data_IF_717126677401
#
_entry.id   IF_717126677401
#
_cell.length_a   1.000
_cell.length_b   1.000
_cell.length_c   1.000
_cell.angle_alpha   90.00
_cell.angle_beta   90.00
_cell.angle_gamma   90.00
#
_symmetry.space_group_name_H-M   'P 1'
#
loop_
_entity.id
_entity.type
_entity.pdbx_description
1 polymer ?
#
# COMPACT_ATOMS: atom_id res chain seq x y z
N UNK A 1 -6.24 16.29 40.52
CA UNK A 1 -5.62 16.70 39.19
C UNK A 1 -4.46 16.05 38.50
N UNK A 2 -5.05 15.06 38.11
CA UNK A 2 -4.03 13.86 36.94
C UNK A 2 -3.92 14.76 35.70
N UNK A 3 -2.60 15.49 35.64
CA UNK A 3 -1.95 15.65 34.29
C UNK A 3 -2.18 14.71 32.82
N UNK A 4 -2.98 15.14 32.47
CA UNK A 4 -2.82 14.28 30.50
C UNK A 4 -1.78 14.89 30.37
N UNK A 5 -0.83 13.11 30.44
CA UNK A 5 0.47 13.07 29.34
C UNK A 5 -0.34 13.34 27.78
N UNK A 6 0.09 14.43 27.24
CA UNK A 6 -0.41 14.70 26.07
C UNK A 6 1.17 13.74 25.01
N UNK A 7 0.66 12.81 24.29
CA UNK A 7 1.40 11.86 23.71
C UNK A 7 1.94 12.86 23.00
N UNK A 8 3.70 12.22 22.42
CA UNK A 8 3.90 12.87 21.72
C UNK A 8 3.23 13.00 20.78
N UNK A 9 3.97 14.56 19.57
CA UNK A 9 3.34 14.81 18.81
C UNK A 9 3.15 13.88 17.22
N UNK A 10 4.74 12.66 17.76
CA UNK A 10 4.27 11.67 16.64
C UNK A 10 3.13 10.44 16.88
N UNK A 11 3.49 10.37 18.26
CA UNK A 11 2.37 9.13 18.62
C UNK A 11 0.56 9.83 18.64
N UNK A 12 0.38 11.32 18.39
CA UNK A 12 -0.54 11.82 17.81
C UNK A 12 -1.08 11.26 16.64
N UNK A 13 0.22 11.49 15.52
CA UNK A 13 -0.04 11.17 14.14
C UNK A 13 0.24 9.61 13.77
N UNK A 14 0.72 9.15 14.70
CA UNK A 14 0.59 7.75 14.12
C UNK A 14 -1.01 7.17 14.99
N UNK A 15 -1.63 7.56 15.70
CA UNK A 15 -3.02 7.59 15.91
C UNK A 15 -4.11 7.81 14.99
N UNK A 16 -3.82 8.76 14.50
CA UNK A 16 -4.62 9.71 13.38
C UNK A 16 -4.53 9.60 12.11
N UNK A 17 -3.62 9.16 11.49
CA UNK A 17 -2.97 8.96 10.43
C UNK A 17 -3.84 8.12 9.15
N UNK A 18 -4.39 7.07 10.21
CA UNK A 18 -5.22 6.11 9.32
C UNK A 18 -6.58 6.66 8.93
N UNK A 19 -6.84 7.40 9.79
CA UNK A 19 -8.23 8.01 9.63
C UNK A 19 -8.27 9.42 8.55
N UNK A 20 -7.22 10.64 8.93
CA UNK A 20 -7.30 11.28 7.83
C UNK A 20 -6.53 10.80 6.31
N UNK A 21 -5.97 9.82 6.36
CA UNK A 21 -5.51 8.45 5.11
C UNK A 21 -7.11 8.39 4.46
N UNK A 22 -7.91 7.81 5.39
CA UNK A 22 -9.44 7.20 4.92
C UNK A 22 -10.23 9.04 4.13
N UNK A 23 -10.24 9.44 4.98
CA UNK A 23 -11.01 11.06 5.11
C UNK A 23 -10.34 11.67 3.82
N UNK A 24 -9.18 11.63 3.45
CA UNK A 24 -8.67 12.20 1.95
C UNK A 24 -9.03 10.97 1.08
N UNK A 25 -8.70 9.56 0.92
CA UNK A 25 -9.21 9.01 -0.07
C UNK A 25 -10.31 9.45 -0.10
N UNK A 26 -11.66 9.56 0.40
CA UNK A 26 -13.04 10.01 0.45
C UNK A 26 -12.83 11.01 -0.34
N UNK A 27 -12.47 11.88 -0.05
CA UNK A 27 -12.92 13.52 -0.85
C UNK A 27 -11.92 13.19 -2.17
N UNK A 28 -11.28 12.35 -2.53
CA UNK A 28 -10.17 12.00 -3.39
C UNK A 28 -11.74 10.93 -4.51
N UNK A 29 -12.39 10.10 -3.70
CA UNK A 29 -12.85 9.24 -4.54
C UNK A 29 -14.54 10.46 -4.77
N UNK A 30 -14.75 11.26 -4.11
CA UNK A 30 -16.10 12.05 -4.69
C UNK A 30 -15.63 12.95 -5.64
N UNK A 31 -14.30 13.58 -5.38
CA UNK A 31 -13.71 13.96 -7.14
C UNK A 31 -13.92 13.50 -8.21
N UNK A 32 -13.54 12.37 -7.90
CA UNK A 32 -12.84 10.87 -9.50
C UNK A 32 -15.00 10.19 -9.84
N UNK A 33 -15.78 10.58 -9.24
CA UNK A 33 -17.33 10.34 -9.63
C UNK A 33 -17.91 11.53 -9.75
N UNK A 34 -18.17 12.38 -9.45
CA UNK A 34 -18.52 14.12 -9.41
C UNK A 34 -18.15 14.63 -10.66
N UNK A 35 -16.69 14.24 -11.35
CA UNK A 35 -16.31 14.74 -12.41
C UNK A 35 -17.37 14.75 -13.62
N UNK A 36 -16.87 15.76 -14.40
CA UNK A 36 -18.07 15.70 -15.96
C UNK A 36 -17.46 14.82 -16.51
N UNK A 37 -18.30 14.00 -17.69
CA UNK A 37 -17.55 12.90 -18.62
C UNK A 37 -17.34 13.26 -19.83
N UNK A 38 -17.66 14.67 -20.39
CA UNK A 38 -17.88 14.73 -21.42
C UNK A 38 -16.41 15.48 -21.47
N UNK A 39 -15.89 14.89 -23.36
CA UNK A 39 -14.64 15.35 -23.71
C UNK A 39 -13.86 16.83 -23.38
N UNK A 40 -14.82 17.70 -23.39
CA UNK A 40 -14.66 18.89 -23.22
C UNK A 40 -13.41 19.42 -22.03
N UNK A 41 -13.90 18.44 -20.31
CA UNK A 41 -13.31 18.28 -19.33
C UNK A 41 -12.23 17.79 -19.61
N UNK A 42 -11.89 17.07 -20.76
CA UNK A 42 -10.63 16.41 -20.44
C UNK A 42 -8.92 17.16 -20.04
N UNK A 43 -8.96 18.57 -19.46
CA UNK A 43 -7.74 18.79 -18.54
C UNK A 43 -8.19 19.08 -17.33
N UNK A 44 -9.33 18.57 -16.73
CA UNK A 44 -9.75 18.55 -15.07
C UNK A 44 -9.41 16.91 -15.07
N UNK A 45 -9.75 15.73 -15.91
CA UNK A 45 -10.03 14.41 -16.00
C UNK A 45 -8.00 14.38 -15.76
N UNK A 46 -7.18 15.02 -16.51
CA UNK A 46 -6.22 15.18 -16.74
C UNK A 46 -5.18 15.95 -15.10
N UNK A 47 -5.46 16.83 -14.60
CA UNK A 47 -5.90 17.26 -13.39
C UNK A 47 -5.68 16.24 -12.27
N UNK A 48 -7.27 15.80 -11.98
CA UNK A 48 -7.38 15.01 -10.55
C UNK A 48 -6.79 13.38 -11.32
N UNK A 49 -6.50 12.88 -11.99
CA UNK A 49 -5.62 11.51 -12.51
C UNK A 49 -4.08 12.42 -11.39
N UNK A 50 -3.58 13.38 -12.19
CA UNK A 50 -2.40 13.39 -10.95
C UNK A 50 -2.02 14.02 -9.74
N UNK A 51 -3.34 14.33 -9.78
CA UNK A 51 -3.73 15.16 -7.86
C UNK A 51 -3.93 12.93 -7.35
N UNK A 52 -4.72 12.68 -7.78
CA UNK A 52 -4.57 10.79 -7.10
C UNK A 52 -3.41 10.40 -7.15
N UNK A 53 -2.45 10.32 -7.99
CA UNK A 53 -1.43 9.59 -8.37
C UNK A 53 -0.18 10.42 -7.25
N UNK A 54 -0.49 11.60 -7.08
CA UNK A 54 0.83 11.94 -6.35
C UNK A 54 -0.13 12.24 -5.01
N UNK A 55 -1.42 12.02 -4.19
CA UNK A 55 -1.77 11.71 -2.99
C UNK A 55 -1.19 10.25 -2.35
N UNK A 56 -1.38 9.26 -3.46
CA UNK A 56 -0.67 7.84 -3.71
C UNK A 56 0.74 8.19 -3.23
N UNK A 57 1.65 8.96 -3.57
CA UNK A 57 3.45 9.10 -3.50
C UNK A 57 3.27 9.44 -2.26
N UNK A 58 2.23 10.33 -1.17
CA UNK A 58 2.50 11.10 -0.40
C UNK A 58 2.05 10.12 0.77
N UNK A 59 1.02 9.21 0.48
CA UNK A 59 0.65 8.10 1.68
C UNK A 59 1.67 6.86 1.57
N UNK A 60 2.88 6.67 0.41
CA UNK A 60 3.82 5.88 0.53
C UNK A 60 4.90 6.62 1.61
N UNK A 61 4.93 7.82 1.56
CA UNK A 61 6.21 8.21 1.94
C UNK A 61 5.76 8.66 3.44
N UNK A 62 4.68 9.18 4.08
CA UNK A 62 3.98 9.21 5.13
C UNK A 62 4.21 7.56 6.04
N UNK A 63 3.38 6.52 5.42
CA UNK A 63 3.73 5.14 5.33
C UNK A 63 5.58 4.89 6.16
N UNK A 64 6.17 5.18 4.95
CA UNK A 64 7.77 5.15 4.98
C UNK A 64 8.26 5.52 6.48
N UNK A 65 8.05 7.18 6.63
CA UNK A 65 8.29 7.75 8.04
C UNK A 65 7.39 6.53 8.85
N UNK A 66 6.16 6.46 9.72
CA UNK A 66 5.72 5.98 10.45
C UNK A 66 6.84 4.43 10.28
N UNK A 67 6.86 3.67 9.17
CA UNK A 67 7.62 2.62 9.72
C UNK A 67 9.18 2.63 10.11
N UNK A 68 9.66 3.92 10.40
CA UNK A 68 11.29 4.21 10.96
C UNK A 68 10.90 3.90 12.49
N UNK A 69 9.61 4.25 12.87
CA UNK A 69 9.43 4.12 14.55
C UNK A 69 8.71 3.08 14.81
N UNK A 70 8.11 1.96 14.14
CA UNK A 70 7.35 0.59 13.87
C UNK A 70 6.94 0.27 12.62
N UNK A 71 8.01 -0.73 12.33
CA UNK A 71 7.63 -1.41 10.82
C UNK A 71 6.38 -2.51 11.57
N UNK A 72 5.96 -2.71 12.55
CA UNK A 72 4.81 -3.59 13.08
C UNK A 72 3.46 -2.87 12.54
N UNK A 73 3.48 -1.71 13.27
CA UNK A 73 2.26 -1.00 12.95
C UNK A 73 1.56 -0.97 11.60
N UNK A 74 2.92 -0.43 10.54
CA UNK A 74 2.24 -0.20 9.24
C UNK A 74 2.01 -2.06 8.08
N UNK A 75 3.59 -3.12 8.88
CA UNK A 75 2.68 -4.38 8.31
C UNK A 75 1.69 -5.07 8.96
N UNK A 76 1.15 -4.71 9.99
CA UNK A 76 0.30 -5.17 10.36
C UNK A 76 -0.95 -4.20 11.11
N UNK A 77 -1.31 -3.62 10.63
CA UNK A 77 -1.97 -2.01 11.20
C UNK A 77 -3.14 -2.87 11.88
N UNK A 78 -3.18 -2.39 13.56
CA UNK A 78 -4.01 -2.86 14.09
C UNK A 78 -5.44 -1.98 14.28
N UNK A 79 -5.53 -0.88 13.53
CA UNK A 79 -6.81 -0.59 12.97
C UNK A 79 -8.08 -1.03 12.15
N UNK A 80 -7.17 -2.25 11.22
CA UNK A 80 -7.76 -3.21 10.50
C UNK A 80 -8.70 -4.31 11.35
N UNK A 81 -10.06 -4.87 10.55
CA UNK A 81 -9.94 -6.09 10.71
C UNK A 81 -9.43 -7.32 11.00
N UNK A 82 -9.22 -8.28 11.31
CA UNK A 82 -8.77 -9.65 11.02
C UNK A 82 -9.04 -10.15 9.26
N UNK A 83 -9.99 -9.65 9.11
CA UNK A 83 -10.38 -10.36 7.89
C UNK A 83 -9.48 -9.17 6.74
N UNK A 84 -9.42 -7.70 6.87
CA UNK A 84 -8.73 -7.04 6.03
C UNK A 84 -7.05 -7.47 6.71
N UNK A 85 -6.53 -7.24 7.65
CA UNK A 85 -5.17 -8.16 7.61
C UNK A 85 -4.78 -8.80 7.01
N UNK A 86 -5.73 -10.00 7.25
CA UNK A 86 -5.56 -11.47 6.62
C UNK A 86 -5.16 -11.12 4.76
N UNK A 87 -5.76 -10.36 4.19
CA UNK A 87 -5.94 -9.91 2.75
C UNK A 87 -5.29 -8.74 2.51
N UNK A 88 -4.16 -7.95 3.64
CA UNK A 88 -2.61 -7.49 2.74
C UNK A 88 -1.66 -8.25 2.32
N UNK A 89 -1.00 -7.71 1.13
CA UNK A 89 -0.21 -8.69 0.49
C UNK A 89 1.04 -7.71 1.05
N UNK A 90 2.11 -7.76 2.13
CA UNK A 90 3.18 -6.90 2.38
C UNK A 90 2.87 -5.72 2.88
N UNK A 91 1.64 -4.98 3.43
CA UNK A 91 0.95 -3.87 4.12
C UNK A 91 0.09 -3.09 3.05
N UNK A 92 -0.15 -3.88 2.26
CA UNK A 92 -1.39 -3.03 1.60
C UNK A 92 -1.90 -3.71 0.05
N UNK A 93 -2.64 -3.67 -0.76
CA UNK A 93 -3.21 -4.41 -1.58
C UNK A 93 -2.10 -5.19 -2.82
N UNK A 94 -2.20 -6.36 -3.03
CA UNK A 94 -1.61 -6.69 -4.25
C UNK A 94 -1.56 -6.14 -5.57
N UNK A 95 -0.36 -5.73 -6.06
CA UNK A 95 -0.68 -4.84 -7.72
C UNK A 95 -1.01 -5.45 -8.65
N UNK A 96 -1.64 -6.78 -8.86
CA UNK A 96 -2.25 -7.56 -9.59
C UNK A 96 -3.93 -7.44 -9.55
N UNK A 97 -4.40 -6.45 -8.32
CA UNK A 97 -5.25 -6.70 -8.04
C UNK A 97 -5.81 -5.42 -8.74
N UNK A 98 -5.50 -4.28 -8.87
CA UNK A 98 -5.46 -3.32 -9.20
C UNK A 98 -5.40 -3.22 -11.48
N UNK A 99 -4.88 -4.19 -11.38
CA UNK A 99 -5.31 -4.66 -12.69
C UNK A 99 -6.52 -5.63 -13.72
N UNK A 100 -6.97 -5.77 -12.80
CA UNK A 100 -8.45 -6.30 -12.89
C UNK A 100 -9.95 -5.22 -12.78
N UNK A 101 -9.29 -4.20 -12.39
CA UNK A 101 -10.22 -2.95 -12.12
C UNK A 101 -10.19 -2.40 -13.57
N UNK A 102 -9.23 -2.39 -14.55
CA UNK A 102 -9.52 -1.93 -15.82
C UNK A 102 -10.69 -2.11 -16.15
N UNK A 103 -11.09 -1.38 -16.95
CA UNK A 103 -12.47 -1.33 -17.81
C UNK A 103 -12.26 -1.75 -18.83
N UNK A 104 -12.12 -3.37 -19.04
CA UNK A 104 -12.14 -4.14 -19.85
C UNK A 104 -12.83 -4.05 -21.50
N UNK A 105 -14.27 -3.59 -21.40
CA UNK A 105 -15.24 -3.42 -22.41
C UNK A 105 -15.14 -1.75 -23.28
N UNK A 106 -14.15 -0.90 -22.76
CA UNK A 106 -14.06 0.16 -23.55
C UNK A 106 -12.38 0.66 -24.13
N UNK A 107 -11.75 -0.28 -24.29
CA UNK A 107 -10.10 -0.21 -24.64
C UNK A 107 -10.17 -0.76 -25.72
N UNK A 108 -9.33 0.02 -26.59
CA UNK A 108 -8.90 0.03 -27.61
C UNK A 108 -7.82 -1.24 -27.68
N UNK A 109 -8.11 -2.06 -29.18
CA UNK A 109 -6.91 -2.69 -29.30
C UNK A 109 -5.92 -2.99 -29.03
N UNK A 110 -4.97 -1.39 -29.19
CA UNK A 110 -3.61 -0.92 -28.80
C UNK A 110 -3.52 -1.00 -27.00
N UNK A 111 -4.71 -0.78 -26.32
CA UNK A 111 -4.48 -0.44 -25.17
C UNK A 111 -4.58 -1.54 -24.76
N UNK A 112 -5.82 -2.54 -24.69
CA UNK A 112 -5.33 -3.59 -24.39
C UNK A 112 -4.33 -4.86 -24.63
N UNK A 113 -3.69 -4.88 -25.97
CA UNK A 113 -2.33 -5.36 -26.02
C UNK A 113 -1.63 -4.74 -24.68
N UNK A 114 -1.09 -3.15 -24.58
CA UNK A 114 0.09 -2.90 -23.97
C UNK A 114 -0.54 -2.64 -22.19
N UNK A 115 -1.45 -3.17 -21.79
CA UNK A 115 -2.52 -3.67 -20.64
C UNK A 115 -2.18 -5.07 -20.30
N UNK A 116 -1.94 -5.83 -21.41
CA UNK A 116 -1.69 -7.35 -21.42
C UNK A 116 -0.22 -7.43 -20.86
N UNK A 117 0.71 -6.69 -21.65
CA UNK A 117 2.05 -6.17 -21.53
C UNK A 117 2.33 -6.07 -20.15
N UNK A 118 1.63 -4.89 -19.71
CA UNK A 118 1.70 -4.89 -18.23
C UNK A 118 1.11 -5.40 -17.07
N UNK A 119 0.36 -6.75 -17.22
CA UNK A 119 -0.12 -7.65 -16.76
C UNK A 119 1.22 -8.68 -16.57
N UNK A 120 2.10 -9.01 -17.80
CA UNK A 120 2.72 -9.97 -17.51
C UNK A 120 4.18 -9.75 -16.60
N UNK A 121 4.82 -8.40 -17.23
CA UNK A 121 5.57 -7.71 -16.41
C UNK A 121 5.49 -7.28 -14.86
N UNK A 122 4.42 -6.80 -13.91
CA UNK A 122 3.74 -7.11 -12.74
C UNK A 122 4.10 -8.55 -12.19
N UNK A 123 3.14 -9.07 -12.70
CA UNK A 123 3.15 -10.76 -12.62
C UNK A 123 4.81 -11.04 -11.73
N UNK A 124 5.31 -11.48 -13.06
CA UNK A 124 7.43 -11.40 -12.44
C UNK A 124 7.88 -10.94 -11.11
N UNK A 125 7.16 -9.50 -11.49
CA UNK A 125 7.90 -8.25 -10.99
C UNK A 125 7.43 -8.49 -9.37
N UNK A 126 6.09 -9.11 -9.00
CA UNK A 126 5.14 -9.24 -7.85
C UNK A 126 5.77 -10.95 -7.31
N UNK A 127 6.34 -11.60 -8.31
CA UNK A 127 6.45 -12.90 -7.41
C UNK A 127 8.14 -12.70 -7.46
N UNK A 128 9.13 -11.02 -7.81
CA UNK A 128 10.27 -11.32 -6.94
C UNK A 128 10.28 -10.88 -5.51
N UNK A 129 9.02 -10.01 -5.40
CA UNK A 129 9.19 -9.59 -3.91
C UNK A 129 8.43 -10.50 -3.08
N UNK A 130 7.57 -11.06 -3.43
CA UNK A 130 7.62 -12.97 -3.15
C UNK A 130 8.15 -13.73 -2.55
N UNK A 131 9.31 -13.63 -3.36
CA UNK A 131 10.38 -14.78 -2.86
C UNK A 131 11.20 -13.83 -1.87
N UNK A 132 11.50 -12.74 -2.03
CA UNK A 132 12.35 -12.04 -1.22
C UNK A 132 11.54 -12.04 0.15
N UNK A 133 10.50 -11.35 0.22
CA UNK A 133 9.55 -11.61 1.86
C UNK A 133 9.64 -12.63 2.27
N UNK A 134 8.96 -14.24 1.19
CA UNK A 134 9.82 -15.66 1.92
C UNK A 134 11.11 -15.43 2.27
N UNK A 135 11.98 -15.69 2.03
CA UNK A 135 13.53 -15.49 2.40
C UNK A 135 13.46 -14.75 3.08
N UNK A 136 12.97 -13.65 3.29
CA UNK A 136 13.33 -12.82 5.39
C UNK A 136 12.35 -13.82 5.88
N UNK A 137 11.17 -13.95 5.66
CA UNK A 137 10.36 -14.84 6.74
C UNK A 137 11.25 -16.18 7.49
N UNK A 138 11.62 -16.99 6.14
CA UNK A 138 11.93 -18.44 6.40
C UNK A 138 14.04 -17.81 7.70
N UNK A 139 14.19 -16.76 7.35
CA UNK A 139 15.64 -16.15 8.01
C UNK A 139 15.35 -16.07 8.99
N UNK A 140 14.58 -15.42 9.31
CA UNK A 140 13.27 -14.75 10.41
C UNK A 140 13.12 -15.59 11.73
N UNK A 141 12.09 -17.06 11.02
CA UNK A 141 12.28 -18.15 11.99
C UNK A 141 13.77 -18.69 12.32
N UNK A 142 15.09 -19.30 11.69
CA UNK A 142 15.77 -19.50 11.92
C UNK A 142 16.55 -18.55 12.81
N UNK A 143 16.46 -17.03 13.06
CA UNK A 143 17.24 -16.20 13.72
C UNK A 143 16.20 -16.56 15.29
N UNK A 144 15.05 -16.73 15.12
CA UNK A 144 14.25 -16.92 16.20
C UNK A 144 14.61 -17.97 17.03
N UNK A 145 14.92 -19.22 16.37
CA UNK A 145 15.25 -20.54 16.76
C UNK A 145 16.96 -20.21 17.01
N UNK A 146 17.57 -19.71 16.68
CA UNK A 146 19.15 -19.35 17.29
C UNK A 146 18.89 -18.65 18.40
N UNK A 147 17.86 -17.38 18.78
CA UNK A 147 18.07 -17.23 19.93
C UNK A 147 17.42 -17.52 21.41
N UNK A 148 16.41 -18.57 20.77
CA UNK A 148 16.34 -19.44 21.92
C UNK A 148 16.93 -20.40 22.56
N UNK A 149 18.44 -20.36 21.36
CA UNK A 149 19.19 -20.93 22.49
C UNK A 149 20.53 -20.38 22.90
N UNK A 150 19.85 -19.17 23.62
CA UNK A 150 20.86 -18.14 24.35
C UNK A 150 20.97 -18.51 25.95
N UNK A 151 21.54 -18.30 26.56
CA UNK A 151 21.49 -18.19 27.83
C UNK A 151 20.29 -17.93 28.90
N UNK A 152 19.55 -18.61 29.62
CA UNK A 152 17.69 -18.13 30.07
C UNK A 152 17.90 -17.09 30.60
N UNK A 153 18.76 -16.10 31.15
CA UNK A 153 18.53 -14.50 31.33
C UNK A 153 18.98 -13.94 30.20
N UNK A 154 18.97 -14.05 29.32
CA UNK A 154 19.08 -13.77 27.58
C UNK A 154 18.47 -13.89 26.77
N UNK A 155 18.01 -15.19 26.30
CA UNK A 155 16.49 -15.51 25.95
C UNK A 155 15.30 -13.95 24.98
N UNK A 156 14.87 -14.03 25.95
CA UNK A 156 13.90 -12.52 25.89
C UNK A 156 14.82 -11.65 25.30
N UNK A 157 15.68 -11.05 25.81
CA UNK A 157 16.49 -9.79 24.72
C UNK A 157 17.08 -10.31 23.34
N UNK A 158 17.22 -11.91 23.17
CA UNK A 158 18.33 -12.09 21.91
C UNK A 158 17.24 -12.32 20.95
N UNK A 159 16.17 -12.82 21.60
CA UNK A 159 14.30 -13.11 20.66
C UNK A 159 13.82 -11.67 20.35
N UNK A 160 13.80 -10.89 21.40
CA UNK A 160 13.38 -9.60 20.77
C UNK A 160 14.06 -8.73 19.51
N UNK A 161 15.31 -9.13 19.79
CA UNK A 161 16.63 -8.32 18.73
C UNK A 161 16.08 -9.03 17.75
N UNK A 162 15.71 -10.31 17.66
CA UNK A 162 15.48 -11.25 16.58
C UNK A 162 14.74 -10.99 15.59
N UNK A 163 13.67 -10.47 16.03
CA UNK A 163 12.27 -10.17 15.82
C UNK A 163 12.42 -8.51 15.57
N UNK A 164 12.71 -7.63 15.85
CA UNK A 164 13.58 -6.33 15.53
C UNK A 164 13.98 -6.25 13.88
N UNK A 165 14.83 -7.02 13.89
CA UNK A 165 15.88 -7.16 12.58
C UNK A 165 15.08 -7.97 11.49
N UNK A 166 14.01 -8.71 11.80
CA UNK A 166 12.96 -9.25 11.30
C UNK A 166 12.19 -8.78 10.64
N UNK A 167 11.55 -7.80 11.35
CA UNK A 167 10.26 -6.79 10.69
C UNK A 167 11.16 -5.39 10.19
N UNK A 168 12.28 -5.00 10.57
CA UNK A 168 12.96 -4.07 9.78
C UNK A 168 13.46 -4.83 8.30
N UNK A 169 13.52 -5.99 8.12
CA UNK A 169 13.66 -6.68 6.59
C UNK A 169 12.46 -6.61 5.92
N UNK A 170 11.76 -7.05 6.93
CA UNK A 170 9.96 -7.39 6.32
C UNK A 170 9.84 -6.09 5.68
N UNK A 171 9.34 -4.83 6.16
CA UNK A 171 9.91 -3.71 6.08
C UNK A 171 10.41 -3.11 4.57
N UNK A 172 12.03 -3.43 4.62
CA UNK A 172 12.49 -2.98 3.39
C UNK A 172 11.41 -3.59 2.06
N UNK A 173 10.94 -4.84 2.05
CA UNK A 173 10.36 -5.55 0.96
C UNK A 173 9.42 -4.68 1.19
N UNK A 174 8.65 -4.29 2.01
CA UNK A 174 7.25 -3.48 2.06
C UNK A 174 7.69 -2.05 1.18
N UNK A 175 8.45 -1.24 1.32
CA UNK A 175 9.12 -0.62 0.36
C UNK A 175 9.08 -0.40 -0.84
N UNK A 176 9.21 -1.80 -1.15
CA UNK A 176 9.78 -2.43 -2.39
C UNK A 176 8.21 -2.60 -3.33
N UNK A 177 7.28 -3.14 -2.38
CA UNK A 177 5.77 -3.53 -2.17
C UNK A 177 4.90 -2.23 -3.01
N UNK A 178 5.15 -1.12 -2.05
CA UNK A 178 4.83 0.36 -2.31
C UNK A 178 5.19 0.78 -3.65
N UNK A 179 6.54 0.94 -3.75
CA UNK A 179 7.37 1.13 -5.05
C UNK A 179 6.53 0.68 -6.18
N UNK A 180 6.06 -0.45 -6.25
CA UNK A 180 6.07 -1.81 -7.10
C UNK A 180 4.33 -1.13 -7.38
N UNK A 181 3.47 -0.68 -6.71
CA UNK A 181 1.82 -0.03 -6.20
C UNK A 181 1.99 1.01 -7.28
N UNK A 182 2.67 2.21 -7.02
CA UNK A 182 3.02 3.53 -7.54
C UNK A 182 3.33 3.06 -9.20
N UNK A 183 4.31 2.17 -9.35
CA UNK A 183 4.59 1.70 -10.80
C UNK A 183 3.28 0.87 -11.67
N UNK A 184 2.75 0.39 -10.91
CA UNK A 184 1.28 -0.17 -11.62
C UNK A 184 0.58 0.98 -12.28
N UNK A 185 0.47 1.80 -10.86
CA UNK A 185 -0.88 2.83 -11.21
C UNK A 185 -0.31 3.63 -12.44
N UNK A 186 0.92 4.23 -12.21
CA UNK A 186 1.78 5.28 -13.32
C UNK A 186 1.93 4.30 -14.72
N UNK A 187 1.88 3.01 -14.56
CA UNK A 187 1.92 2.47 -16.05
C UNK A 187 0.94 2.17 -16.59
N UNK A 188 -0.05 2.09 -16.05
CA UNK A 188 -1.83 1.57 -16.31
C UNK A 188 -2.27 3.02 -16.90
N UNK A 189 -2.23 4.38 -15.85
CA UNK A 189 -2.62 5.55 -16.27
C UNK A 189 -2.06 5.96 -17.65
N UNK A 190 -0.84 5.51 -17.93
CA UNK A 190 -0.24 6.09 -18.74
C UNK A 190 -0.46 5.58 -20.38
N UNK A 191 -1.57 4.39 -20.13
CA UNK A 191 -1.91 3.61 -21.61
C UNK A 191 -3.54 4.09 -21.44
N UNK A 192 -3.90 3.90 -20.85
CA UNK A 192 -5.29 4.93 -20.50
C UNK A 192 -5.30 6.59 -20.99
N UNK A 193 -7.31 6.30 -21.54
CA UNK A 193 -7.16 7.98 -21.86
C UNK A 193 -7.70 8.63 -20.73
N UNK A 194 -7.52 10.11 -20.41
CA UNK A 194 -7.62 10.56 -18.69
C UNK A 194 -9.10 10.23 -18.09
N UNK A 195 -9.85 10.55 -19.09
CA UNK A 195 -11.22 9.72 -18.40
C UNK A 195 -11.28 8.07 -17.72
N UNK A 196 -10.46 7.50 -18.72
CA UNK A 196 -10.95 6.13 -18.38
C UNK A 196 -9.55 5.61 -16.98
N UNK A 197 -8.88 6.46 -16.86
CA UNK A 197 -7.90 6.59 -15.71
C UNK A 197 -8.47 7.18 -14.68
N UNK A 198 -9.44 8.22 -14.86
CA UNK A 198 -10.46 8.25 -13.64
C UNK A 198 -10.96 7.09 -13.21
N UNK A 199 -12.27 6.83 -14.03
CA UNK A 199 -12.80 5.52 -13.65
C UNK A 199 -11.97 4.36 -13.01
N UNK A 200 -11.06 3.97 -13.74
CA UNK A 200 -9.58 2.88 -13.40
C UNK A 200 -9.41 3.25 -11.88
N UNK A 201 -9.33 4.75 -11.61
CA UNK A 201 -8.58 5.24 -10.23
C UNK A 201 -9.59 5.07 -9.30
N UNK A 202 -10.96 5.28 -9.65
CA UNK A 202 -12.00 6.06 -8.79
C UNK A 202 -12.69 4.10 -8.22
N UNK A 203 -12.21 3.28 -9.16
CA UNK A 203 -11.94 1.39 -8.55
C UNK A 203 -11.04 1.28 -8.04
N UNK A 204 -9.83 1.79 -7.72
CA UNK A 204 -8.76 1.32 -7.05
C UNK A 204 -8.96 2.00 -5.79
N UNK A 205 -9.19 3.01 -5.70
CA UNK A 205 -9.37 4.24 -4.70
C UNK A 205 -10.99 3.30 -3.69
N UNK A 206 -11.92 3.32 -4.24
CA UNK A 206 -12.98 2.06 -3.23
C UNK A 206 -12.41 0.75 -3.14
N UNK A 207 -12.01 0.34 -4.01
CA UNK A 207 -11.15 -0.74 -3.01
C UNK A 207 -10.33 -0.85 -1.73
N UNK A 208 -9.33 0.36 -1.75
CA UNK A 208 -8.46 0.47 -0.86
C UNK A 208 -9.49 0.90 0.44
N UNK A 209 -10.54 1.85 -0.08
CA UNK A 209 -11.16 2.18 1.25
C UNK A 209 -12.06 1.20 1.53
N UNK A 210 -12.35 0.08 0.80
CA UNK A 210 -13.51 -0.91 1.33
C UNK A 210 -12.57 -1.98 2.23
N UNK A 211 -11.29 -2.13 1.46
CA UNK A 211 -10.25 -3.30 2.39
C UNK A 211 -9.95 -2.23 4.08
N UNK A 212 -10.37 -0.68 3.92
CA UNK A 212 -10.51 -0.05 5.43
C UNK A 212 -11.65 -0.67 5.87
N UNK A 213 -12.79 -0.39 5.43
CA UNK A 213 -14.36 -1.07 6.15
C UNK A 213 -14.71 -2.40 6.43
N UNK A 214 -14.05 -3.09 6.21
CA UNK A 214 -14.31 -4.77 5.91
C UNK A 214 -13.75 -5.29 7.90
#
# INVERSE_FOLDING_TARGET
MTTTEAGSSEEVAFQVFPWIWLQLMQCVLDGLVDVPREPVHEAEHRALVAEVIDHHASYFLIKSILALRDPAFVLYPPWLSVLARALLWMGGWRPTAALRLVPAGILSAEQAWALEAIRQVTRAEVAVVEEEMRRVQIEGVVGLMMAGRAAVAAVAAAEKAAIERMLARQWTVGVVADSLRMKVLRRVVAVLSPLQAVDFLAAVVRMEISMHQM
#
